data_IF_284155666741
#
_entry.id   IF_284155666741
#
_cell.length_a   1.000
_cell.length_b   1.000
_cell.length_c   1.000
_cell.angle_alpha   90.00
_cell.angle_beta   90.00
_cell.angle_gamma   90.00
#
_symmetry.space_group_name_H-M   'P 1'
#
loop_
_entity.id
_entity.type
_entity.pdbx_description
1 polymer ?
#
# COMPACT_ATOMS: atom_id res chain seq x y z
N UNK A 1 31.59 -39.25 26.58
CA UNK A 1 33.46 -39.62 25.92
C UNK A 1 33.16 -38.58 25.21
N UNK A 2 34.51 -38.15 25.44
CA UNK A 2 34.93 -37.20 23.89
C UNK A 2 35.28 -38.52 22.82
N UNK A 3 35.22 -37.05 21.78
CA UNK A 3 35.49 -38.05 20.20
C UNK A 3 36.98 -38.33 20.27
N UNK A 4 38.08 -37.92 21.34
CA UNK A 4 39.34 -37.72 21.51
C UNK A 4 39.58 -38.91 22.20
N UNK A 5 38.79 -39.34 23.18
CA UNK A 5 38.48 -40.33 23.92
C UNK A 5 38.31 -41.39 23.13
N UNK A 6 37.60 -41.68 22.20
CA UNK A 6 37.62 -42.81 21.58
C UNK A 6 38.11 -43.53 20.14
N UNK A 7 38.91 -42.21 19.95
CA UNK A 7 40.09 -42.12 19.25
C UNK A 7 41.53 -42.58 19.57
N UNK A 8 41.77 -42.19 20.77
CA UNK A 8 43.09 -42.22 21.38
C UNK A 8 43.45 -43.64 21.80
N UNK A 9 44.57 -44.11 20.76
CA UNK A 9 45.16 -45.05 20.75
C UNK A 9 44.34 -46.42 19.75
N UNK A 10 43.57 -45.78 19.37
CA UNK A 10 43.17 -46.73 17.97
C UNK A 10 43.10 -46.24 16.23
N UNK A 11 44.18 -45.15 16.48
CA UNK A 11 44.35 -44.34 15.51
C UNK A 11 45.97 -43.93 15.75
N UNK A 12 47.33 -44.25 14.47
CA UNK A 12 48.66 -44.14 14.90
C UNK A 12 48.84 -42.44 13.95
N UNK A 13 48.04 -41.50 15.06
CA UNK A 13 47.77 -40.20 14.71
C UNK A 13 48.55 -39.45 16.25
N UNK A 14 49.25 -38.12 15.90
CA UNK A 14 49.87 -37.99 17.30
C UNK A 14 48.44 -36.70 17.48
N UNK A 15 48.33 -36.06 18.71
CA UNK A 15 47.59 -35.00 18.86
C UNK A 15 48.05 -33.86 19.84
N UNK A 16 47.80 -32.71 19.45
CA UNK A 16 48.21 -31.03 20.22
C UNK A 16 46.99 -30.74 20.91
N UNK A 17 47.21 -30.56 22.67
CA UNK A 17 46.21 -30.52 23.36
C UNK A 17 46.23 -28.89 22.78
N UNK A 18 44.72 -28.15 23.00
CA UNK A 18 44.62 -26.75 22.82
C UNK A 18 44.13 -26.34 24.09
N UNK A 19 43.72 -27.05 25.17
CA UNK A 19 42.89 -27.02 26.53
C UNK A 19 41.48 -26.41 25.80
N UNK A 20 40.46 -26.07 26.36
CA UNK A 20 39.32 -25.70 26.98
C UNK A 20 39.15 -24.35 26.28
N UNK A 21 38.24 -24.48 25.04
CA UNK A 21 37.66 -23.53 23.71
C UNK A 21 36.28 -23.21 24.04
N UNK A 22 35.71 -22.21 23.84
CA UNK A 22 34.32 -21.38 24.25
C UNK A 22 34.17 -21.19 22.41
N UNK A 23 33.18 -21.71 22.11
CA UNK A 23 31.93 -21.43 21.15
C UNK A 23 30.79 -20.91 21.38
N UNK A 24 30.41 -19.89 21.58
CA UNK A 24 29.30 -19.27 21.47
C UNK A 24 29.05 -19.76 23.46
N UNK A 25 27.81 -20.62 23.51
CA UNK A 25 27.43 -20.54 25.26
C UNK A 25 28.13 -21.55 25.79
N UNK A 26 28.98 -22.26 24.68
CA UNK A 26 29.28 -23.95 25.31
C UNK A 26 31.21 -23.65 25.24
N UNK A 27 31.37 -24.49 26.50
CA UNK A 27 32.61 -24.52 26.42
C UNK A 27 32.93 -26.29 25.98
N UNK A 28 33.83 -26.64 25.36
CA UNK A 28 34.82 -27.93 25.04
C UNK A 28 36.24 -27.87 24.99
N UNK A 29 37.21 -29.09 25.35
CA UNK A 29 38.09 -29.41 25.45
C UNK A 29 38.34 -29.55 23.35
N UNK A 30 39.43 -28.76 23.00
CA UNK A 30 39.35 -29.26 21.68
C UNK A 30 40.96 -29.70 21.47
N UNK A 31 41.48 -30.08 20.60
CA UNK A 31 42.50 -30.82 19.95
C UNK A 31 42.99 -31.07 18.57
N UNK A 32 44.63 -30.64 18.12
CA UNK A 32 44.76 -30.62 16.89
C UNK A 32 45.06 -32.13 16.88
N UNK A 33 44.65 -32.66 15.09
CA UNK A 33 45.33 -33.94 14.49
C UNK A 33 47.02 -33.44 14.13
N UNK A 34 47.85 -33.88 14.77
CA UNK A 34 49.09 -33.47 14.05
C UNK A 34 49.39 -34.65 12.79
N UNK A 35 49.00 -34.17 11.76
CA UNK A 35 50.09 -35.05 10.36
C UNK A 35 51.67 -34.87 10.14
N UNK A 36 52.48 -33.91 10.47
CA UNK A 36 53.93 -34.22 10.96
C UNK A 36 54.34 -33.16 12.19
N UNK A 37 55.25 -33.42 12.88
CA UNK A 37 56.20 -32.95 14.16
C UNK A 37 56.14 -31.25 13.74
N UNK A 38 56.28 -30.71 12.80
CA UNK A 38 55.94 -29.45 12.81
C UNK A 38 55.45 -28.22 12.86
N UNK A 39 53.78 -29.02 12.78
CA UNK A 39 52.64 -28.59 13.35
C UNK A 39 52.14 -28.04 14.44
N UNK A 40 52.79 -27.92 15.44
CA UNK A 40 52.43 -28.04 17.06
C UNK A 40 51.88 -26.71 16.92
N UNK A 41 50.25 -26.25 16.95
CA UNK A 41 49.72 -25.01 17.22
C UNK A 41 50.11 -24.85 18.84
N UNK A 42 50.42 -23.17 19.06
CA UNK A 42 50.31 -23.26 20.29
C UNK A 42 49.53 -21.64 20.29
N UNK A 43 48.21 -21.59 20.98
CA UNK A 43 47.35 -20.74 21.02
C UNK A 43 48.33 -20.02 22.03
N UNK A 44 48.48 -18.57 21.87
CA UNK A 44 48.75 -17.72 22.90
C UNK A 44 47.73 -16.99 23.64
N UNK A 45 47.53 -17.69 25.13
CA UNK A 45 46.53 -17.01 25.51
C UNK A 45 47.34 -15.45 26.15
N UNK A 46 47.21 -14.70 25.64
CA UNK A 46 47.41 -12.88 25.22
C UNK A 46 46.32 -12.79 27.08
N UNK A 47 47.38 -12.84 28.39
CA UNK A 47 46.85 -12.04 29.39
C UNK A 47 47.69 -10.51 29.32
N UNK A 48 46.75 -9.68 28.70
CA UNK A 48 47.42 -8.51 28.92
C UNK A 48 46.61 -7.45 29.98
N UNK A 49 47.48 -6.44 30.45
CA UNK A 49 47.07 -5.81 31.57
C UNK A 49 46.19 -5.04 31.35
N UNK A 50 44.89 -4.95 32.29
CA UNK A 50 43.84 -4.51 32.43
C UNK A 50 44.21 -3.13 32.17
N UNK A 51 45.15 -2.08 32.37
CA UNK A 51 45.17 -0.65 32.42
C UNK A 51 44.93 -0.15 30.93
N UNK A 52 45.33 -0.83 29.78
CA UNK A 52 45.11 -0.56 28.05
C UNK A 52 44.10 -0.89 27.83
N UNK A 53 43.01 -1.19 28.20
CA UNK A 53 41.95 -1.27 27.40
C UNK A 53 40.80 -0.62 28.26
N UNK A 54 40.78 0.23 29.28
CA UNK A 54 39.70 1.29 29.80
C UNK A 54 39.95 2.38 28.85
N UNK A 55 41.04 2.89 28.16
CA UNK A 55 40.80 3.61 26.83
C UNK A 55 40.30 3.23 25.84
N UNK A 56 40.30 1.89 25.10
CA UNK A 56 39.64 1.42 23.87
C UNK A 56 38.08 1.05 24.47
N UNK A 57 38.03 0.33 25.48
CA UNK A 57 36.89 0.83 26.06
C UNK A 57 35.70 1.98 26.30
N UNK A 58 36.14 3.14 26.65
CA UNK A 58 36.07 4.25 26.85
C UNK A 58 35.73 4.86 25.59
N UNK A 59 36.69 4.70 24.53
CA UNK A 59 36.38 5.05 23.10
C UNK A 59 35.27 4.58 22.31
N UNK A 60 35.18 2.80 22.28
CA UNK A 60 34.11 2.13 22.13
C UNK A 60 32.55 2.78 22.57
N UNK A 61 32.30 3.61 23.85
CA UNK A 61 31.37 3.63 24.68
C UNK A 61 31.27 5.02 24.06
N UNK A 62 32.71 5.96 24.05
CA UNK A 62 32.24 7.15 23.04
C UNK A 62 32.01 7.18 21.97
N UNK A 63 32.27 6.02 20.66
CA UNK A 63 31.51 6.27 19.30
C UNK A 63 30.69 5.46 19.47
N UNK A 64 29.98 4.60 20.46
CA UNK A 64 28.30 4.22 20.55
C UNK A 64 27.73 5.13 20.99
N UNK A 65 27.77 6.08 22.04
CA UNK A 65 27.24 7.49 22.77
C UNK A 65 26.85 8.01 21.52
N UNK A 66 28.00 8.60 20.94
CA UNK A 66 27.92 9.09 19.29
C UNK A 66 26.89 8.53 18.41
N UNK A 67 27.44 7.50 18.31
CA UNK A 67 26.33 6.82 17.97
C UNK A 67 25.02 6.85 17.78
N UNK A 68 24.62 6.26 19.29
CA UNK A 68 23.14 6.81 19.85
C UNK A 68 23.12 8.00 19.96
N UNK A 69 23.57 9.01 19.96
CA UNK A 69 23.23 10.49 19.93
C UNK A 69 22.84 11.16 18.39
N UNK A 70 23.80 10.06 17.13
CA UNK A 70 23.70 10.64 15.87
C UNK A 70 22.45 9.97 16.05
N UNK A 71 22.89 8.94 16.18
CA UNK A 71 20.74 7.98 16.01
C UNK A 71 19.92 9.17 16.51
N UNK A 72 19.82 9.01 17.79
CA UNK A 72 18.57 10.25 18.53
C UNK A 72 18.10 11.49 18.14
N UNK A 73 19.85 11.86 17.45
CA UNK A 73 19.20 13.38 16.68
C UNK A 73 19.74 13.34 15.06
N UNK A 74 19.51 11.93 14.30
CA UNK A 74 18.97 11.52 13.35
C UNK A 74 17.06 11.42 13.90
N UNK A 75 16.66 12.83 14.33
CA UNK A 75 15.52 13.42 14.10
C UNK A 75 15.84 12.95 12.35
N UNK A 76 14.31 11.85 12.38
CA UNK A 76 14.02 11.82 10.77
C UNK A 76 14.03 13.10 10.74
N UNK A 77 15.08 13.69 9.89
CA UNK A 77 14.90 14.69 8.97
C UNK A 77 12.78 14.13 8.42
N UNK A 78 12.07 15.58 8.55
CA UNK A 78 11.03 15.54 8.66
C UNK A 78 11.05 15.39 7.26
N UNK A 79 10.22 14.32 6.67
CA UNK A 79 10.39 14.07 5.54
C UNK A 79 10.10 15.17 4.77
N UNK A 80 10.83 15.86 3.77
CA UNK A 80 11.00 16.91 3.34
C UNK A 80 9.70 17.73 3.34
N UNK A 81 9.35 18.85 3.96
CA UNK A 81 8.17 19.38 3.83
C UNK A 81 7.36 19.09 2.23
N UNK A 82 6.96 18.15 2.16
CA UNK A 82 6.25 17.94 1.15
C UNK A 82 5.37 19.22 1.01
N UNK A 83 5.94 19.75 0.36
CA UNK A 83 4.94 21.46 0.19
C UNK A 83 4.31 21.11 -1.12
N UNK A 84 3.28 20.84 -0.87
CA UNK A 84 2.72 20.32 -2.25
C UNK A 84 3.00 21.83 -3.20
N UNK A 85 3.36 21.30 -4.33
CA UNK A 85 3.10 22.72 -5.10
C UNK A 85 2.32 23.09 -5.16
N UNK A 86 2.36 24.73 -5.02
CA UNK A 86 0.87 26.38 -5.04
C UNK A 86 0.42 25.68 -6.58
N UNK A 87 -1.13 24.68 -6.54
CA UNK A 87 -1.80 24.65 -7.31
C UNK A 87 -2.49 25.46 -7.30
N UNK A 88 -3.40 26.26 -8.60
CA UNK A 88 -4.56 26.86 -8.70
C UNK A 88 -5.77 26.63 -8.42
N UNK A 89 -5.39 24.81 -8.45
CA UNK A 89 -6.60 23.74 -8.22
C UNK A 89 -6.90 23.94 -7.06
N UNK A 90 -8.37 23.77 -6.31
CA UNK A 90 -8.74 23.27 -4.91
C UNK A 90 -8.43 22.30 -4.94
N UNK A 91 -8.18 22.19 -3.73
CA UNK A 91 -7.53 20.42 -3.23
C UNK A 91 -8.40 20.07 -2.02
N UNK A 92 -8.63 18.70 -2.48
CA UNK A 92 -9.54 18.24 -1.16
C UNK A 92 -9.15 17.07 -0.35
N UNK A 93 -9.04 17.07 1.06
CA UNK A 93 -8.87 15.55 1.21
C UNK A 93 -9.79 14.73 1.91
N UNK A 94 -10.57 13.57 2.02
CA UNK A 94 -11.53 13.17 2.33
C UNK A 94 -10.67 12.13 3.50
N UNK A 95 -11.43 12.59 4.42
CA UNK A 95 -10.90 11.64 5.80
C UNK A 95 -12.25 10.37 6.19
N UNK A 96 -12.04 9.21 5.96
CA UNK A 96 -12.67 8.11 6.14
C UNK A 96 -13.73 8.10 7.42
N UNK A 97 -15.10 8.08 6.37
CA UNK A 97 -16.18 8.14 7.19
C UNK A 97 -16.34 7.24 8.20
N UNK A 98 -16.91 7.74 9.57
CA UNK A 98 -17.16 7.23 10.91
C UNK A 98 -17.96 5.95 10.65
N UNK A 99 -18.35 4.86 11.14
CA UNK A 99 -18.96 4.09 11.26
C UNK A 99 -19.44 4.29 13.17
N UNK A 100 -20.55 5.01 13.10
CA UNK A 100 -21.53 5.42 14.38
C UNK A 100 -22.64 4.88 14.60
N UNK A 101 -22.99 3.76 14.03
CA UNK A 101 -24.08 2.84 13.76
C UNK A 101 -24.32 1.76 14.73
N UNK A 102 -23.00 1.52 15.72
CA UNK A 102 -22.44 0.61 16.70
C UNK A 102 -22.49 -1.22 16.16
N UNK A 103 -22.56 -1.10 14.93
CA UNK A 103 -22.82 -2.31 14.65
C UNK A 103 -21.70 -2.37 13.31
N UNK A 104 -20.05 -2.90 14.26
CA UNK A 104 -19.15 -3.62 13.15
C UNK A 104 -19.39 -3.86 11.54
N UNK A 105 -20.16 -4.33 11.43
CA UNK A 105 -20.89 -4.95 10.25
C UNK A 105 -21.13 -4.25 9.16
N UNK A 106 -21.32 -2.79 9.66
CA UNK A 106 -21.79 -1.55 8.77
C UNK A 106 -20.75 -0.70 8.58
N UNK A 107 -19.42 -1.31 9.25
CA UNK A 107 -18.15 -0.21 8.71
C UNK A 107 -17.64 -0.07 7.25
N UNK A 108 -18.45 -0.86 6.10
CA UNK A 108 -18.01 -1.02 5.09
C UNK A 108 -19.16 0.00 4.31
N UNK A 109 -20.38 0.79 4.97
CA UNK A 109 -20.83 2.23 4.65
C UNK A 109 -20.27 2.93 4.23
N UNK A 110 -19.67 3.35 5.55
CA UNK A 110 -18.34 4.51 5.24
C UNK A 110 -17.17 4.41 4.52
N UNK A 111 -16.57 3.21 4.44
CA UNK A 111 -15.23 2.64 3.48
C UNK A 111 -16.56 3.00 1.95
N UNK A 112 -17.42 2.45 1.40
CA UNK A 112 -17.83 2.85 0.52
C UNK A 112 -18.04 4.05 0.00
N UNK A 113 -18.63 4.59 1.11
CA UNK A 113 -19.09 6.24 1.01
C UNK A 113 -17.87 6.82 0.44
N UNK A 114 -16.85 6.98 1.13
CA UNK A 114 -15.35 7.59 1.51
C UNK A 114 -14.78 7.39 -0.35
N UNK A 115 -14.68 6.20 -0.51
CA UNK A 115 -13.77 5.43 -1.63
C UNK A 115 -14.99 6.14 -2.90
N UNK A 116 -16.34 6.09 -2.58
CA UNK A 116 -16.79 6.04 -4.10
C UNK A 116 -17.04 8.18 -4.18
N UNK A 117 -16.62 8.79 -3.38
CA UNK A 117 -16.67 9.94 -3.52
C UNK A 117 -14.75 10.43 -3.64
N UNK A 118 -14.06 10.05 -3.34
CA UNK A 118 -12.67 9.80 -4.06
C UNK A 118 -12.50 9.80 -5.42
N UNK A 119 -13.32 8.15 -5.82
CA UNK A 119 -13.07 8.34 -7.19
C UNK A 119 -14.21 9.20 -8.46
N UNK A 120 -15.13 9.57 -7.61
CA UNK A 120 -16.29 10.78 -8.45
C UNK A 120 -15.14 11.73 -8.62
N UNK A 121 -14.70 12.50 -7.83
CA UNK A 121 -14.23 13.94 -7.55
C UNK A 121 -12.97 13.30 -8.18
N UNK A 122 -11.93 12.62 -8.25
CA UNK A 122 -10.50 11.97 -9.18
C UNK A 122 -10.90 12.40 -10.32
N UNK A 123 -12.06 11.79 -10.94
CA UNK A 123 -12.35 11.98 -12.49
C UNK A 123 -12.23 13.54 -13.05
N UNK A 124 -12.50 14.70 -11.99
CA UNK A 124 -12.40 15.78 -12.49
C UNK A 124 -11.04 16.73 -12.26
N UNK A 125 -10.47 16.88 -13.62
CA UNK A 125 -9.11 17.62 -13.56
C UNK A 125 -8.60 18.77 -13.30
N UNK A 126 -10.33 19.46 -12.74
CA UNK A 126 -9.80 20.83 -12.19
C UNK A 126 -9.76 20.47 -10.60
N UNK A 127 -9.92 19.60 -9.78
CA UNK A 127 -9.35 19.17 -8.30
C UNK A 127 -8.45 18.59 -8.18
N UNK A 128 -7.75 18.75 -7.69
CA UNK A 128 -6.66 17.68 -6.95
C UNK A 128 -7.39 17.25 -5.84
N UNK A 129 -7.79 15.68 -5.31
CA UNK A 129 -8.14 14.76 -4.49
C UNK A 129 -7.33 14.32 -4.06
N UNK A 130 -6.77 13.78 -2.73
CA UNK A 130 -5.93 13.01 -1.94
C UNK A 130 -6.30 11.94 -2.05
N UNK A 131 -5.86 10.96 -2.04
CA UNK A 131 -6.07 9.40 -2.02
C UNK A 131 -6.55 8.96 -0.99
N UNK A 132 -7.24 7.95 -0.47
CA UNK A 132 -7.63 7.46 0.82
C UNK A 132 -6.77 7.06 1.56
N UNK A 133 -5.72 6.60 1.37
CA UNK A 133 -4.35 6.35 2.18
C UNK A 133 -4.13 7.45 2.84
N UNK A 134 -3.96 8.76 2.51
CA UNK A 134 -3.96 10.00 2.79
C UNK A 134 -4.42 10.13 3.98
N UNK A 135 -5.56 10.39 3.58
CA UNK A 135 -7.18 10.42 4.68
C UNK A 135 -7.34 9.66 5.93
N UNK A 136 -6.58 8.22 5.72
CA UNK A 136 -6.51 7.30 6.77
C UNK A 136 -5.12 7.63 7.69
N UNK A 137 -4.36 7.71 7.08
CA UNK A 137 -2.79 8.29 7.97
C UNK A 137 -3.34 9.77 8.43
N UNK A 138 -3.99 10.46 8.00
CA UNK A 138 -4.02 11.51 8.95
C UNK A 138 -5.01 11.45 10.00
N UNK A 139 -5.98 10.61 9.96
CA UNK A 139 -6.79 10.17 10.83
C UNK A 139 -6.15 9.33 11.94
N UNK A 140 -5.58 8.92 11.60
CA UNK A 140 -4.79 7.52 12.43
C UNK A 140 -3.35 8.50 13.20
N UNK A 141 -3.00 9.70 12.69
CA UNK A 141 -2.12 10.28 13.58
C UNK A 141 -2.63 11.17 14.09
N UNK A 142 -4.26 11.98 14.30
CA UNK A 142 -5.19 12.77 14.67
C UNK A 142 -4.16 14.02 14.41
N UNK A 143 -4.09 14.57 13.25
CA UNK A 143 -3.38 15.69 12.75
C UNK A 143 -4.99 16.71 12.97
N UNK A 144 -4.04 17.96 13.34
CA UNK A 144 -5.02 18.53 13.46
C UNK A 144 -5.39 19.85 12.14
N UNK A 145 -6.09 20.69 11.95
CA UNK A 145 -6.69 20.98 10.47
C UNK A 145 -4.96 22.01 10.21
N UNK A 146 -4.86 22.73 11.36
CA UNK A 146 -3.44 23.38 10.95
C UNK A 146 -2.73 22.61 10.76
N UNK A 147 -1.95 21.38 10.76
CA UNK A 147 -1.06 20.41 10.81
C UNK A 147 -1.16 20.24 9.42
N UNK A 148 -2.49 19.18 8.65
CA UNK A 148 -2.98 19.13 7.33
C UNK A 148 -2.82 20.63 6.33
N UNK A 149 -3.57 21.75 6.94
CA UNK A 149 -3.15 22.82 6.14
C UNK A 149 -1.42 22.95 5.67
N UNK A 150 -1.09 22.80 6.41
CA UNK A 150 0.52 23.41 6.55
C UNK A 150 1.39 22.06 6.01
N UNK A 151 1.16 20.43 6.28
CA UNK A 151 1.82 19.51 5.76
C UNK A 151 1.43 19.25 4.19
N UNK A 152 0.32 19.42 3.94
CA UNK A 152 -0.16 18.71 2.44
C UNK A 152 -1.02 19.85 1.75
N UNK A 153 -0.83 21.33 2.53
CA UNK A 153 -1.55 22.54 1.58
C UNK A 153 -2.87 22.44 0.99
N UNK A 154 -3.41 21.32 1.88
CA UNK A 154 -5.13 20.77 1.28
C UNK A 154 -5.76 22.07 1.57
N UNK A 155 -6.64 22.75 0.74
CA UNK A 155 -7.95 24.11 0.94
C UNK A 155 -9.02 23.18 1.99
N UNK A 156 -9.73 21.92 1.28
CA UNK A 156 -10.80 21.53 1.22
C UNK A 156 -10.48 20.28 2.23
N UNK A 157 -11.39 20.08 3.50
CA UNK A 157 -11.17 19.20 4.43
C UNK A 157 -12.74 18.10 4.34
N UNK A 158 -12.88 17.29 3.75
CA UNK A 158 -14.32 16.82 4.03
C UNK A 158 -13.91 15.49 5.32
N UNK A 159 -15.28 15.79 6.18
CA UNK A 159 -15.44 14.65 7.27
C UNK A 159 -16.45 14.42 6.89
N UNK A 160 -16.95 13.45 7.75
CA UNK A 160 -17.95 12.63 7.59
C UNK A 160 -18.48 11.54 8.55
N UNK A 161 -19.78 11.34 8.97
CA UNK A 161 -19.91 9.68 9.79
C UNK A 161 -21.30 8.89 9.21
N UNK A 162 -21.09 7.77 9.67
CA UNK A 162 -22.16 6.86 9.05
C UNK A 162 -23.36 6.30 10.90
N UNK A 163 -24.54 7.28 10.94
CA UNK A 163 -25.28 6.59 11.88
C UNK A 163 -26.51 6.19 12.07
N UNK A 164 -26.83 4.82 12.57
CA UNK A 164 -27.87 4.32 12.09
C UNK A 164 -28.67 3.39 13.16
N UNK A 165 -30.02 3.75 13.10
CA UNK A 165 -30.72 2.71 14.23
C UNK A 165 -32.09 1.81 13.33
N UNK A 166 -32.48 0.58 13.61
CA UNK A 166 -33.50 0.40 13.39
C UNK A 166 -33.75 0.11 11.77
N UNK A 167 -32.41 -0.19 10.73
CA UNK A 167 -32.63 -0.53 9.43
C UNK A 167 -32.54 1.26 9.01
N UNK A 168 -32.37 1.99 9.86
CA UNK A 168 -32.30 3.47 9.04
C UNK A 168 -30.88 3.82 9.11
N UNK A 169 -30.21 4.43 7.88
CA UNK A 169 -29.11 5.35 8.02
C UNK A 169 -29.16 7.03 8.04
N UNK A 170 -28.00 7.59 8.61
CA UNK A 170 -27.96 8.85 8.24
C UNK A 170 -26.90 8.76 7.92
N UNK A 171 -26.15 9.71 6.91
CA UNK A 171 -24.98 9.92 7.21
C UNK A 171 -24.50 11.50 6.68
N UNK A 172 -24.01 11.66 7.66
CA UNK A 172 -23.13 13.26 7.95
C UNK A 172 -21.82 13.67 7.01
N UNK A 173 -22.14 15.11 6.90
CA UNK A 173 -20.92 15.74 6.30
C UNK A 173 -20.84 17.14 6.43
N UNK A 174 -19.59 17.27 6.23
CA UNK A 174 -18.91 18.41 6.76
C UNK A 174 -18.09 18.77 6.18
N UNK A 175 -17.86 20.07 5.15
CA UNK A 175 -16.44 20.67 4.22
C UNK A 175 -16.06 21.95 5.22
N UNK A 176 -14.90 21.73 5.52
CA UNK A 176 -14.17 22.59 5.89
C UNK A 176 -12.74 23.53 4.93
N UNK A 177 -12.94 24.85 4.75
CA UNK A 177 -12.00 25.52 4.25
C UNK A 177 -10.94 25.69 5.15
N UNK A 178 -10.16 25.10 4.93
CA UNK A 178 -8.87 24.95 5.80
C UNK A 178 -7.91 26.28 6.16
N UNK A 179 -7.71 27.06 4.77
CA UNK A 179 -7.15 28.78 4.95
C UNK A 179 -8.19 29.56 5.28
N UNK A 180 -9.65 29.52 5.84
CA UNK A 180 -10.11 30.63 6.30
C UNK A 180 -10.54 30.15 7.28
N UNK A 181 -10.34 28.41 8.18
CA UNK A 181 -10.68 27.71 9.50
C UNK A 181 -12.67 27.77 9.59
N UNK A 182 -13.21 27.96 8.37
CA UNK A 182 -14.52 28.03 8.62
C UNK A 182 -14.93 26.29 7.83
N UNK A 183 -15.73 26.26 8.24
CA UNK A 183 -17.61 24.95 8.11
C UNK A 183 -17.90 25.80 6.84
N UNK A 184 -17.71 25.48 5.32
CA UNK A 184 -18.17 26.02 4.45
C UNK A 184 -19.33 25.44 3.98
N UNK A 185 -19.69 24.28 4.28
CA UNK A 185 -20.78 23.43 3.96
C UNK A 185 -20.84 22.21 4.71
N UNK A 186 -22.42 22.08 4.91
CA UNK A 186 -23.10 20.23 6.07
C UNK A 186 -23.96 20.31 5.60
N UNK A 187 -23.97 19.10 5.15
CA UNK A 187 -25.47 17.95 4.77
C UNK A 187 -25.63 17.12 5.45
N UNK A 188 -26.95 16.39 5.48
CA UNK A 188 -27.24 15.27 5.83
C UNK A 188 -27.60 14.18 5.07
N UNK A 189 -27.59 13.05 4.93
CA UNK A 189 -28.30 11.96 3.91
C UNK A 189 -29.16 10.93 4.31
N UNK A 190 -30.38 11.32 4.27
CA UNK A 190 -30.87 9.66 5.22
C UNK A 190 -31.56 8.91 3.84
N UNK A 191 -31.26 7.23 4.77
CA UNK A 191 -31.76 6.22 3.54
C UNK A 191 -32.09 5.23 4.57
N UNK A 192 -33.02 4.18 4.43
CA UNK A 192 -33.72 3.01 4.99
C UNK A 192 -33.20 1.53 4.60
N UNK A 193 -32.96 1.73 3.23
CA UNK A 193 -32.02 0.29 2.67
C UNK A 193 -31.23 0.24 2.06
N UNK A 194 -30.06 -0.82 2.46
CA UNK A 194 -28.38 -0.87 1.69
C UNK A 194 -28.78 -0.77 0.00
N UNK A 195 -29.82 -1.38 -0.57
CA UNK A 195 -29.94 -1.13 -1.93
C UNK A 195 -29.93 0.36 -2.18
N UNK A 196 -30.31 1.65 -1.07
CA UNK A 196 -30.46 3.18 -1.57
C UNK A 196 -29.02 3.56 -1.02
N UNK A 197 -28.13 2.72 -0.76
CA UNK A 197 -26.64 3.13 -0.55
C UNK A 197 -25.99 4.11 -1.72
N UNK A 198 -26.39 3.21 -3.03
CA UNK A 198 -25.76 3.60 -4.38
C UNK A 198 -26.62 5.27 -4.90
N UNK A 199 -27.69 5.22 -5.08
CA UNK A 199 -28.29 6.26 -4.96
C UNK A 199 -27.66 7.34 -4.06
N UNK A 200 -27.47 7.29 -3.03
CA UNK A 200 -27.35 8.17 -2.14
C UNK A 200 -25.40 8.57 -2.07
N UNK A 201 -24.53 7.84 -2.59
CA UNK A 201 -23.23 8.07 -2.96
C UNK A 201 -23.32 9.20 -3.86
N UNK A 202 -24.26 8.94 -4.84
CA UNK A 202 -23.98 9.47 -6.38
C UNK A 202 -24.65 11.30 -5.24
N UNK A 203 -25.85 11.19 -5.26
CA UNK A 203 -26.47 12.38 -4.63
C UNK A 203 -25.53 12.96 -3.72
N UNK A 204 -24.32 12.50 -2.71
CA UNK A 204 -23.34 12.90 -1.97
C UNK A 204 -22.45 13.93 -3.00
N UNK A 205 -21.82 13.23 -4.07
CA UNK A 205 -20.91 13.83 -4.98
C UNK A 205 -21.16 14.66 -5.50
N UNK A 206 -22.59 14.69 -5.97
CA UNK A 206 -22.50 16.00 -6.82
C UNK A 206 -23.04 17.23 -6.05
N UNK A 207 -23.51 16.88 -4.45
CA UNK A 207 -23.73 18.16 -3.85
C UNK A 207 -22.13 18.47 -3.47
N UNK A 208 -21.42 17.88 -3.32
CA UNK A 208 -19.89 18.26 -3.18
C UNK A 208 -18.78 18.79 -4.59
N UNK A 209 -19.64 18.05 -5.38
CA UNK A 209 -18.97 18.95 -7.10
C UNK A 209 -19.69 20.44 -7.37
N UNK A 210 -21.09 20.56 -6.45
CA UNK A 210 -21.83 21.87 -7.00
C UNK A 210 -21.37 23.17 -6.01
N UNK A 211 -21.11 22.20 -4.63
CA UNK A 211 -20.61 23.24 -3.49
C UNK A 211 -18.75 23.67 -3.71
N UNK A 212 -18.08 22.71 -4.61
CA UNK A 212 -16.52 23.56 -5.15
C UNK A 212 -16.97 24.31 -6.25
N UNK A 213 -18.25 24.40 -6.77
CA UNK A 213 -18.42 25.15 -7.83
C UNK A 213 -17.74 24.42 -9.33
N UNK A 214 -17.67 23.04 -9.35
CA UNK A 214 -16.76 23.00 -10.66
C UNK A 214 -18.11 21.85 -11.16
N UNK A 215 -17.97 22.34 -12.81
CA UNK A 215 -18.95 22.11 -13.74
C UNK A 215 -18.22 20.00 -14.00
N UNK A 216 -19.38 20.03 -13.56
CA UNK A 216 -19.73 18.70 -13.87
C UNK A 216 -20.47 18.19 -15.63
N UNK A 217 -20.10 17.19 -16.45
CA UNK A 217 -20.90 16.64 -17.64
C UNK A 217 -21.53 16.21 -16.75
N UNK A 218 -23.05 15.97 -17.09
CA UNK A 218 -23.88 14.91 -16.48
C UNK A 218 -23.34 12.87 -16.65
N UNK A 219 -22.26 12.97 -17.76
CA UNK A 219 -22.10 11.71 -18.76
C UNK A 219 -20.98 11.16 -18.12
N UNK A 220 -20.12 12.10 -17.37
CA UNK A 220 -19.48 11.45 -16.29
C UNK A 220 -19.10 10.89 -14.63
N UNK A 221 -20.90 11.22 -14.50
CA UNK A 221 -21.20 10.65 -13.12
C UNK A 221 -22.47 9.40 -13.50
N UNK A 222 -22.90 8.66 -14.47
CA UNK A 222 -23.32 8.06 -14.48
C UNK A 222 -22.71 6.31 -15.30
N UNK A 223 -21.83 6.29 -14.58
CA UNK A 223 -21.01 4.93 -14.67
C UNK A 223 -21.88 4.30 -14.13
N UNK A 224 -23.29 3.52 -15.03
CA UNK A 224 -23.64 2.11 -14.13
C UNK A 224 -23.26 0.76 -14.06
N UNK A 225 -22.65 1.08 -12.70
CA UNK A 225 -22.14 0.09 -12.47
C UNK A 225 -22.39 -0.17 -10.69
N UNK A 226 -23.70 -0.13 -10.66
CA UNK A 226 -24.38 -0.29 -9.21
C UNK A 226 -24.44 -2.03 -8.99
N UNK A 227 -23.96 -2.42 -7.97
CA UNK A 227 -24.38 -3.37 -7.63
C UNK A 227 -25.76 -3.94 -7.48
N UNK A 228 -26.04 -5.31 -8.16
CA UNK A 228 -27.65 -5.53 -7.96
C UNK A 228 -27.85 -5.79 -6.61
N UNK A 229 -27.02 -6.52 -5.99
CA UNK A 229 -27.55 -7.06 -4.67
C UNK A 229 -26.34 -6.40 -3.41
N UNK A 230 -26.54 -5.69 -2.55
CA UNK A 230 -25.76 -4.93 -1.39
C UNK A 230 -25.07 -6.16 -0.94
N UNK A 231 -25.50 -7.21 -0.19
CA UNK A 231 -24.80 -7.80 0.06
C UNK A 231 -23.19 -8.54 -0.80
N UNK A 232 -23.27 -8.26 -2.00
CA UNK A 232 -22.35 -8.66 -2.93
C UNK A 232 -21.48 -7.32 -2.69
N UNK A 233 -22.10 -6.22 -2.16
CA UNK A 233 -21.26 -5.12 -2.12
C UNK A 233 -20.70 -5.17 -1.05
N UNK A 234 -21.34 -5.69 0.20
CA UNK A 234 -20.88 -5.99 1.72
C UNK A 234 -19.44 -6.61 1.51
N UNK A 235 -19.52 -7.49 0.83
CA UNK A 235 -18.89 -8.54 0.92
C UNK A 235 -17.23 -7.86 -0.42
N UNK A 236 -17.63 -7.41 -1.22
CA UNK A 236 -16.84 -6.42 -2.15
C UNK A 236 -15.96 -5.40 -1.50
N UNK A 237 -16.64 -4.55 -0.79
CA UNK A 237 -15.61 -3.68 0.10
C UNK A 237 -14.66 -4.50 0.99
N UNK A 238 -15.18 -5.13 2.05
CA UNK A 238 -14.45 -6.12 2.99
C UNK A 238 -13.61 -6.60 2.08
N UNK A 239 -13.89 -7.32 1.43
CA UNK A 239 -12.31 -8.07 0.53
C UNK A 239 -11.31 -7.12 0.00
N UNK A 240 -11.88 -5.51 -0.45
CA UNK A 240 -10.88 -5.07 -0.73
C UNK A 240 -10.11 -4.35 0.15
N UNK A 241 -10.95 -3.75 1.60
CA UNK A 241 -10.11 -3.98 2.90
C UNK A 241 -9.11 -4.88 3.24
N UNK A 242 -9.73 -6.19 3.53
CA UNK A 242 -8.53 -6.78 3.48
C UNK A 242 -7.62 -7.53 2.40
N UNK A 243 -7.89 -7.02 1.62
CA UNK A 243 -6.87 -7.04 0.12
C UNK A 243 -5.60 -6.04 -0.05
N UNK A 244 -5.95 -4.43 0.71
CA UNK A 244 -5.50 -3.42 1.18
C UNK A 244 -3.96 -3.47 2.33
N UNK A 245 -4.50 -4.63 2.98
CA UNK A 245 -3.53 -4.74 4.40
C UNK A 245 -2.37 -5.09 3.59
N UNK A 246 -2.07 -5.91 2.08
CA UNK A 246 -0.95 -6.21 1.90
C UNK A 246 -0.39 -7.55 2.08
N UNK A 247 -1.01 -8.58 3.31
CA UNK A 247 -0.41 -9.56 3.48
C UNK A 247 -1.13 -10.65 3.13
N UNK A 248 -0.35 -12.13 2.88
CA UNK A 248 -0.86 -13.20 2.56
C UNK A 248 -2.53 -13.43 3.01
N UNK A 249 -2.66 -13.22 4.72
CA UNK A 249 -4.13 -13.49 5.26
C UNK A 249 -5.15 -12.46 4.55
N UNK A 250 -4.62 -11.49 4.58
CA UNK A 250 -5.42 -9.96 3.70
C UNK A 250 -6.06 -11.01 2.29
N UNK A 251 -4.93 -11.27 1.73
CA UNK A 251 -5.18 -11.72 0.52
C UNK A 251 -5.98 -13.01 0.08
N UNK A 252 -6.29 -14.07 0.89
CA UNK A 252 -6.48 -15.33 0.85
C UNK A 252 -7.97 -15.13 1.47
N UNK A 253 -8.07 -13.51 2.58
CA UNK A 253 -9.67 -13.55 2.98
C UNK A 253 -10.12 -12.58 1.69
N UNK A 254 -9.80 -11.78 1.26
CA UNK A 254 -10.25 -11.12 -0.14
C UNK A 254 -10.55 -12.06 -1.13
N UNK A 255 -9.84 -13.01 -1.40
CA UNK A 255 -10.59 -13.99 -2.67
C UNK A 255 -11.60 -14.85 -2.15
N UNK A 256 -11.78 -15.25 -0.72
CA UNK A 256 -12.97 -15.66 0.01
C UNK A 256 -14.16 -14.99 -0.26
N UNK A 257 -13.93 -13.51 -0.04
CA UNK A 257 -14.95 -12.27 -0.05
C UNK A 257 -15.53 -12.36 -1.59
N UNK A 258 -14.76 -12.10 -1.91
CA UNK A 258 -14.88 -11.76 -3.37
C UNK A 258 -15.67 -12.77 -4.50
N UNK A 259 -15.11 -14.29 -4.47
CA UNK A 259 -16.14 -15.59 -4.66
C UNK A 259 -17.37 -15.06 -3.94
N UNK A 260 -17.78 -15.06 -2.56
CA UNK A 260 -19.10 -15.32 -1.85
C UNK A 260 -20.29 -13.58 -2.64
N UNK A 261 -18.97 -12.19 -3.07
CA UNK A 261 -19.52 -10.81 -3.67
C UNK A 261 -19.60 -11.94 -4.96
N UNK A 262 -19.39 -12.66 -5.96
CA UNK A 262 -19.38 -12.93 -7.36
C UNK A 262 -20.61 -13.69 -7.05
N UNK A 263 -20.59 -15.12 -6.28
CA UNK A 263 -21.85 -15.90 -6.72
C UNK A 263 -23.96 -14.64 -6.17
N UNK A 264 -22.94 -13.90 -5.27
CA UNK A 264 -24.43 -12.82 -5.08
C UNK A 264 -24.20 -12.14 -6.25
N UNK A 265 -23.78 -11.59 -7.24
CA UNK A 265 -23.93 -11.19 -8.14
C UNK A 265 -23.07 -11.19 -9.63
N UNK A 266 -22.96 -12.19 -10.17
CA UNK A 266 -22.15 -12.56 -11.19
C UNK A 266 -21.93 -12.32 -12.41
N UNK A 267 -22.88 -11.45 -12.46
CA UNK A 267 -22.84 -10.20 -14.13
C UNK A 267 -22.35 -8.94 -13.68
N UNK A 268 -21.58 -8.60 -12.18
CA UNK A 268 -21.25 -7.42 -12.12
C UNK A 268 -19.43 -7.65 -12.75
N UNK A 269 -19.33 -6.73 -13.87
CA UNK A 269 -17.63 -6.60 -14.00
C UNK A 269 -16.25 -6.35 -13.13
N UNK A 270 -16.78 -5.77 -12.03
CA UNK A 270 -15.81 -5.34 -11.07
C UNK A 270 -15.40 -6.38 -10.19
N UNK A 271 -16.58 -7.71 -9.99
CA UNK A 271 -16.13 -8.72 -9.27
C UNK A 271 -15.21 -9.63 -9.94
N UNK A 272 -15.83 -10.12 -11.19
CA UNK A 272 -15.14 -11.03 -11.82
C UNK A 272 -13.47 -10.78 -12.66
N UNK A 273 -13.30 -9.19 -12.52
CA UNK A 273 -11.95 -8.40 -12.65
C UNK A 273 -11.34 -8.89 -11.21
N UNK A 274 -11.81 -8.66 -10.30
CA UNK A 274 -11.07 -8.65 -8.77
C UNK A 274 -10.03 -9.89 -9.06
N UNK A 275 -10.58 -10.86 -9.73
CA UNK A 275 -9.69 -12.17 -9.95
C UNK A 275 -8.58 -11.88 -10.50
N UNK A 276 -8.68 -11.11 -11.40
CA UNK A 276 -7.41 -11.12 -11.83
C UNK A 276 -6.37 -10.83 -10.95
N UNK A 277 -6.36 -9.83 -10.74
CA UNK A 277 -5.64 -8.70 -9.06
C UNK A 277 -5.39 -10.05 -8.18
N UNK A 278 -6.33 -10.92 -7.62
CA UNK A 278 -5.80 -11.96 -6.88
C UNK A 278 -5.09 -13.21 -7.40
N UNK A 279 -5.30 -13.54 -8.86
CA UNK A 279 -4.13 -14.27 -9.42
C UNK A 279 -2.73 -13.81 -9.48
N UNK A 280 -2.64 -12.54 -10.03
CA UNK A 280 -1.60 -11.15 -10.34
C UNK A 280 -1.00 -11.62 -9.30
N UNK A 281 -1.20 -11.26 -7.40
CA UNK A 281 -1.24 -10.94 -6.10
C UNK A 281 -0.59 -12.35 -5.30
N UNK A 282 -1.30 -13.25 -6.30
CA UNK A 282 -0.50 -14.97 -5.86
C UNK A 282 1.10 -14.91 -6.23
N UNK A 283 1.39 -14.66 -7.34
CA UNK A 283 2.45 -14.53 -8.10
C UNK A 283 3.43 -13.95 -7.17
N UNK A 284 2.68 -11.88 -7.09
CA UNK A 284 4.02 -11.12 -6.76
C UNK A 284 4.48 -11.53 -5.63
N UNK A 285 3.81 -12.17 -4.60
CA UNK A 285 3.86 -12.52 -3.09
C UNK A 285 3.80 -13.51 -2.69
N UNK A 286 4.36 -14.30 -3.78
CA UNK A 286 5.14 -15.44 -4.24
C UNK A 286 4.28 -16.63 -3.06
N UNK A 287 2.88 -16.76 -2.83
CA UNK A 287 1.70 -17.69 -2.80
C UNK A 287 1.45 -18.84 -3.64
N UNK A 288 1.59 -18.32 -4.96
CA UNK A 288 1.49 -19.45 -5.83
C UNK A 288 2.06 -20.62 -6.00
N UNK A 289 1.02 -21.93 -5.79
CA UNK A 289 1.93 -22.78 -6.46
C UNK A 289 2.55 -23.47 -7.46
N UNK A 290 1.67 -22.62 -8.80
CA UNK A 290 1.71 -22.76 -9.63
C UNK A 290 1.43 -20.88 -10.32
N UNK A 291 3.62 -20.66 -10.43
CA UNK A 291 2.84 -18.91 -10.98
C UNK A 291 3.28 -18.72 -12.10
N UNK A 292 3.35 -19.51 -13.22
CA UNK A 292 3.03 -19.34 -14.87
C UNK A 292 1.21 -19.42 -15.12
N UNK A 293 0.64 -20.54 -14.62
CA UNK A 293 -0.88 -20.59 -14.79
C UNK A 293 -1.42 -19.65 -14.07
N UNK A 294 -1.21 -19.29 -12.72
CA UNK A 294 -1.93 -18.17 -11.97
C UNK A 294 -1.48 -16.54 -13.00
N UNK A 295 -0.72 -16.62 -13.58
CA UNK A 295 -0.28 -15.40 -13.84
C UNK A 295 -1.24 -15.36 -15.55
N UNK A 296 -0.85 -16.30 -16.25
CA UNK A 296 -1.72 -16.90 -17.55
C UNK A 296 -3.59 -16.57 -17.00
N UNK A 297 -3.66 -16.85 -15.78
CA UNK A 297 -5.53 -16.79 -15.65
C UNK A 297 -5.39 -15.36 -15.56
N UNK A 298 -4.46 -14.47 -14.74
CA UNK A 298 -4.95 -13.12 -14.86
C UNK A 298 -4.80 -12.39 -15.50
N UNK A 299 -3.90 -12.94 -16.75
CA UNK A 299 -3.80 -12.05 -17.73
C UNK A 299 -5.07 -12.66 -18.92
N UNK A 300 -5.53 -13.77 -18.94
CA UNK A 300 -6.73 -14.50 -19.29
C UNK A 300 -8.12 -13.49 -18.94
N UNK A 301 -7.84 -13.41 -17.77
CA UNK A 301 -9.42 -11.97 -17.44
C UNK A 301 -9.27 -11.03 -17.29
N UNK A 302 -7.83 -10.51 -17.17
CA UNK A 302 -7.85 -9.47 -17.90
C UNK A 302 -8.21 -8.95 -19.05
N UNK A 303 -7.81 -9.62 -19.95
CA UNK A 303 -8.26 -10.11 -21.65
C UNK A 303 -9.86 -9.56 -22.19
N UNK A 304 -10.40 -10.40 -21.32
CA UNK A 304 -11.61 -11.05 -21.28
C UNK A 304 -12.66 -9.69 -20.74
N UNK A 305 -11.88 -9.04 -19.96
CA UNK A 305 -12.64 -8.09 -19.20
C UNK A 305 -12.79 -6.80 -20.50
N UNK A 306 -11.46 -6.53 -20.73
CA UNK A 306 -10.77 -5.74 -21.73
C UNK A 306 -12.22 -6.04 -23.74
N UNK A 307 -12.13 -7.02 -23.16
CA UNK A 307 -13.09 -6.87 -24.78
C UNK A 307 -14.53 -6.58 -24.40
N UNK A 308 -15.08 -7.49 -23.55
CA UNK A 308 -16.22 -7.19 -23.21
C UNK A 308 -16.91 -5.89 -22.15
N UNK A 309 -15.58 -4.73 -21.65
CA UNK A 309 -15.59 -3.51 -21.47
C UNK A 309 -14.91 -3.08 -21.82
N UNK A 310 -14.62 -2.50 -23.59
CA UNK A 310 -13.52 -1.65 -23.98
C UNK A 310 -13.18 -0.11 -23.10
N UNK A 311 -14.22 0.60 -22.72
CA UNK A 311 -14.24 1.79 -22.20
C UNK A 311 -13.85 1.52 -20.87
N UNK A 312 -13.25 0.82 -20.24
CA UNK A 312 -12.79 0.44 -18.78
C UNK A 312 -11.45 0.36 -18.96
N UNK A 313 -10.61 1.35 -18.56
CA UNK A 313 -9.19 1.39 -17.91
C UNK A 313 -8.35 0.40 -17.28
N UNK A 314 -8.96 0.37 -16.37
CA UNK A 314 -8.51 -0.36 -15.08
C UNK A 314 -7.64 -2.00 -15.50
N UNK A 315 -8.93 -2.71 -16.24
CA UNK A 315 -8.35 -3.75 -17.28
C UNK A 315 -7.07 -3.98 -18.12
N UNK A 316 -6.51 -2.71 -18.92
CA UNK A 316 -5.79 -2.51 -19.54
C UNK A 316 -4.41 -2.30 -19.20
N UNK A 317 -4.65 -1.42 -17.85
CA UNK A 317 -3.37 -1.26 -17.06
C UNK A 317 -2.72 -2.55 -16.55
N UNK A 318 -3.75 -3.48 -15.85
CA UNK A 318 -3.34 -4.82 -15.29
C UNK A 318 -2.68 -5.47 -16.21
N UNK A 319 -3.17 -5.83 -18.07
CA UNK A 319 -2.63 -6.24 -18.75
C UNK A 319 -1.13 -6.04 -18.95
N UNK A 320 -1.06 -4.40 -19.47
CA UNK A 320 0.21 -4.24 -19.52
C UNK A 320 0.70 -4.59 -18.31
N UNK A 321 0.77 -4.55 -17.43
CA UNK A 321 1.65 -4.95 -16.41
C UNK A 321 1.94 -6.62 -16.34
N UNK A 322 1.03 -7.31 -16.53
CA UNK A 322 1.13 -8.62 -16.88
C UNK A 322 2.25 -9.02 -18.38
N UNK A 323 1.67 -8.27 -18.59
CA UNK A 323 2.81 -8.38 -20.67
C UNK A 323 3.93 -8.18 -20.45
N UNK A 324 4.47 -7.41 -19.11
CA UNK A 324 5.81 -6.65 -19.09
C UNK A 324 6.48 -7.89 -17.82
N UNK A 325 5.44 -7.92 -17.14
CA UNK A 325 6.18 -9.51 -16.46
C UNK A 325 6.17 -10.56 -17.25
N UNK A 326 5.84 -10.84 -18.25
CA UNK A 326 5.63 -12.38 -19.12
C UNK A 326 7.12 -11.81 -20.11
N UNK A 327 7.36 -10.58 -20.20
CA UNK A 327 8.51 -10.31 -21.36
C UNK A 327 8.14 -10.18 -22.26
N UNK A 328 6.70 -9.59 -22.78
CA UNK A 328 5.64 -9.38 -24.07
C UNK A 328 6.14 -7.70 -24.30
N UNK A 329 7.07 -7.50 -24.38
CA UNK A 329 7.33 -5.64 -24.15
C UNK A 329 6.65 -5.19 -25.44
N UNK A 330 6.77 -5.34 -26.49
CA UNK A 330 5.94 -4.69 -27.78
C UNK A 330 4.79 -4.84 -26.99
N UNK A 331 3.99 -5.88 -26.75
CA UNK A 331 2.40 -5.58 -26.26
C UNK A 331 2.50 -4.64 -25.22
N UNK A 332 2.86 -4.77 -24.38
CA UNK A 332 2.36 -4.00 -23.07
C UNK A 332 2.93 -1.89 -23.88
N UNK A 333 3.98 -1.78 -24.56
CA UNK A 333 4.34 -0.54 -24.90
C UNK A 333 3.55 -0.11 -25.86
N UNK A 334 3.21 -0.76 -26.56
CA UNK A 334 1.97 -0.84 -27.78
C UNK A 334 0.35 -0.10 -27.04
N UNK A 335 0.43 -0.90 -25.73
CA UNK A 335 -1.00 0.06 -24.68
C UNK A 335 -0.81 1.65 -24.74
N UNK A 336 0.48 1.95 -24.72
CA UNK A 336 0.64 3.32 -24.55
C UNK A 336 -0.17 4.64 -24.26
N UNK A 337 -0.35 4.54 -25.52
CA UNK A 337 -1.24 5.93 -25.84
C UNK A 337 -2.47 5.87 -25.34
N UNK A 338 -3.33 4.25 -25.61
CA UNK A 338 -4.59 3.87 -24.98
C UNK A 338 -4.51 4.25 -23.05
N UNK A 339 -3.38 4.06 -22.57
CA UNK A 339 -3.35 3.88 -21.42
C UNK A 339 -2.91 5.59 -20.89
N UNK A 340 -2.56 6.52 -21.33
CA UNK A 340 -1.79 8.10 -21.23
C UNK A 340 -3.57 8.50 -21.45
N UNK A 341 -4.54 8.22 -22.63
CA UNK A 341 -5.25 8.77 -23.35
C UNK A 341 -6.83 8.49 -21.99
N UNK A 342 -6.73 7.14 -21.41
CA UNK A 342 -7.80 6.78 -21.23
C UNK A 342 -7.99 6.76 -19.40
N UNK A 343 -6.51 6.54 -18.67
CA UNK A 343 -6.16 6.41 -17.41
C UNK A 343 -6.66 7.60 -16.82
N UNK A 344 -7.37 7.91 -15.98
CA UNK A 344 -7.57 9.72 -14.64
C UNK A 344 -7.65 8.84 -13.49
N UNK A 345 -8.43 7.66 -13.36
CA UNK A 345 -8.12 7.35 -11.72
C UNK A 345 -6.36 7.44 -11.30
N UNK A 346 -6.27 7.44 -9.88
CA UNK A 346 -4.77 8.04 -9.09
C UNK A 346 -4.34 6.40 -9.11
N UNK A 347 -5.02 5.69 -8.65
CA UNK A 347 -5.02 4.31 -8.00
C UNK A 347 -4.24 3.49 -9.27
N UNK A 348 -4.91 3.47 -10.71
CA UNK A 348 -4.98 3.46 -11.77
C UNK A 348 -4.13 4.00 -12.94
N UNK A 349 -3.72 4.83 -12.31
CA UNK A 349 -2.41 5.97 -13.21
C UNK A 349 -1.28 5.78 -12.58
N UNK A 350 -0.92 5.42 -11.39
CA UNK A 350 0.47 4.56 -10.56
C UNK A 350 0.59 3.51 -11.18
N UNK A 351 -0.29 2.18 -11.27
CA UNK A 351 -0.29 0.96 -12.13
C UNK A 351 0.11 0.93 -13.55
N UNK A 352 -0.65 2.30 -14.59
CA UNK A 352 -0.09 2.21 -15.64
C UNK A 352 1.16 3.04 -15.76
N UNK A 353 1.48 4.02 -15.07
CA UNK A 353 2.85 4.64 -15.05
C UNK A 353 3.55 3.45 -14.86
N UNK A 354 3.60 2.21 -14.41
CA UNK A 354 5.08 1.36 -14.40
C UNK A 354 5.43 0.91 -16.13
N UNK A 355 3.91 1.05 -16.49
CA UNK A 355 4.02 0.62 -18.04
C UNK A 355 4.62 1.01 -18.73
N UNK A 356 4.24 2.83 -19.00
CA UNK A 356 4.92 3.93 -19.37
C UNK A 356 6.17 4.19 -19.24
N UNK A 357 6.96 4.39 -18.19
CA UNK A 357 8.11 4.16 -17.50
C UNK A 357 9.05 3.18 -18.40
N UNK A 358 8.41 1.91 -17.92
CA UNK A 358 9.56 0.43 -18.18
C UNK A 358 9.68 0.61 -19.99
N UNK A 359 8.48 1.32 -20.81
CA UNK A 359 8.63 1.40 -22.15
C UNK A 359 9.45 2.69 -22.59
N UNK A 360 10.08 3.34 -21.83
CA UNK A 360 11.25 4.64 -21.88
C UNK A 360 10.69 5.48 -22.25
N UNK A 361 9.19 5.74 -22.33
CA UNK A 361 8.15 7.43 -22.41
C UNK A 361 8.29 8.08 -20.55
N UNK A 362 9.59 8.67 -20.05
CA UNK A 362 10.22 9.26 -19.50
C UNK A 362 9.51 10.07 -19.19
N UNK A 363 9.10 11.22 -20.33
CA UNK A 363 8.56 12.72 -19.70
C UNK A 363 7.21 12.12 -19.35
N UNK A 364 6.28 11.59 -20.05
CA UNK A 364 5.07 11.38 -19.30
C UNK A 364 5.16 10.45 -18.40
N UNK A 365 6.07 9.65 -17.89
CA UNK A 365 6.16 8.57 -16.58
C UNK A 365 6.79 9.97 -15.66
N UNK A 366 7.38 10.77 -15.52
CA UNK A 366 7.62 11.86 -14.40
C UNK A 366 6.77 12.86 -14.07
N UNK A 367 5.77 12.77 -15.14
CA UNK A 367 4.37 14.11 -14.88
C UNK A 367 3.87 13.10 -13.90
N UNK A 368 3.33 11.81 -14.59
CA UNK A 368 2.41 11.31 -13.69
C UNK A 368 2.98 10.70 -12.36
N UNK A 369 3.97 10.71 -12.28
CA UNK A 369 4.83 10.15 -10.85
C UNK A 369 4.23 11.75 -9.79
N UNK A 370 4.44 12.90 -10.26
CA UNK A 370 4.52 13.83 -10.05
C UNK A 370 2.70 14.05 -9.18
N UNK A 371 2.20 13.87 -9.98
CA UNK A 371 0.73 13.80 -10.04
C UNK A 371 0.47 12.87 -8.97
N UNK A 372 1.06 11.54 -9.03
CA UNK A 372 0.78 10.55 -8.02
C UNK A 372 1.13 11.14 -6.23
N UNK A 373 2.35 11.52 -6.46
CA UNK A 373 2.88 11.56 -4.90
C UNK A 373 2.44 13.38 -4.69
N UNK A 374 1.89 13.87 -5.22
CA UNK A 374 1.44 15.53 -4.99
C UNK A 374 -0.48 14.70 -4.16
N UNK A 375 -1.11 13.69 -4.84
CA UNK A 375 -2.21 13.52 -4.25
C UNK A 375 -1.69 12.48 -2.99
N UNK A 376 -0.84 11.55 -3.42
CA UNK A 376 -0.55 10.60 -2.42
C UNK A 376 0.83 10.46 -1.52
N UNK A 377 1.04 11.70 -1.18
CA UNK A 377 2.40 12.06 -0.25
C UNK A 377 3.29 10.86 0.68
N UNK A 378 2.37 9.76 1.13
CA UNK A 378 2.32 8.49 1.53
C UNK A 378 2.40 7.40 0.71
N UNK A 379 2.57 7.99 -0.57
CA UNK A 379 2.68 6.25 -1.32
C UNK A 379 3.74 5.91 -1.07
N UNK A 380 3.48 4.30 -1.83
CA UNK A 380 4.52 3.30 -1.64
C UNK A 380 6.03 3.84 -2.16
N UNK A 381 7.06 3.53 -1.49
CA UNK A 381 8.48 4.34 -1.71
C UNK A 381 9.36 3.51 -2.83
N UNK A 382 8.88 2.56 -3.44
CA UNK A 382 9.11 2.30 -4.73
C UNK A 382 8.75 3.11 -5.64
N UNK A 383 7.63 4.32 -5.89
CA UNK A 383 6.98 5.33 -6.86
C UNK A 383 8.35 6.31 -6.66
N UNK A 384 8.63 6.84 -5.17
CA UNK A 384 9.69 7.69 -5.28
C UNK A 384 10.91 7.13 -5.70
N UNK A 385 11.47 5.83 -5.87
CA UNK A 385 13.07 5.21 -6.64
C UNK A 385 12.22 5.16 -8.03
N UNK A 386 11.29 4.89 -8.59
CA UNK A 386 11.12 4.99 -9.82
C UNK A 386 11.35 6.68 -10.64
N UNK A 387 10.91 7.52 -9.47
CA UNK A 387 11.34 8.76 -10.16
C UNK A 387 12.53 9.37 -10.23
N UNK A 388 13.28 8.89 -9.28
CA UNK A 388 14.89 9.67 -8.58
C UNK A 388 15.72 8.55 -10.04
#
# INVERSE_FOLDING_TARGET
>A
KSIFDLVKGKVDLSFNDLGLQKIKENEFHAYDILLSKSQKRTLKTSSKPILRNLGIVASVFAVVIIGIIFYLQSDTKPVSKIQMMPTDKPSVLVIPFENQTGKSDNDFIGFGITSNIISTLSINDSILVSSSSTGKYVQEKNYSDSEILENYGIQYLLRGDVQGAEGAYRVSLQMTDLKKSEVVWSKLFDFKELKELFPVQEKISIAILEQMRVKTSGSQLTQKNYFTNPEAYRHFLNAWAAFDLKTVEGSEKAEKLWKKAIELDPNHRRLNFMMAWVHWRKVTMRMSDDPKRDMEKAYSIALNTIDEFPDWATPKTLAGMIELFLKKYDKACSRIPTLIKEVKDLSDLATANIVIHSCGNLGEAIENYEKIMLSNPHHAAWIFYMYN
#
